data_IF_504382149764
#
_entry.id   IF_504382149764
#
_cell.length_a   1.000
_cell.length_b   1.000
_cell.length_c   1.000
_cell.angle_alpha   90.00
_cell.angle_beta   90.00
_cell.angle_gamma   90.00
#
_symmetry.space_group_name_H-M   'P 1'
#
loop_
_entity.id
_entity.type
_entity.pdbx_description
1 polymer ?
#
# COMPACT_ATOMS: atom_id res chain seq x y z
N UNK A 1 -7.25 29.91 7.08
CA UNK A 1 -7.04 28.74 8.22
C UNK A 1 -6.69 27.75 8.29
N UNK A 2 -5.26 28.01 8.88
CA UNK A 2 -4.18 26.85 8.41
C UNK A 2 -4.96 25.25 8.94
N UNK A 3 -4.62 24.45 7.52
CA UNK A 3 -4.93 22.97 8.22
C UNK A 3 -3.88 22.81 8.97
N UNK A 4 -4.54 22.00 10.00
CA UNK A 4 -3.68 21.36 11.02
C UNK A 4 -2.64 20.03 10.13
N UNK A 5 -1.47 20.16 10.58
CA UNK A 5 -0.69 18.88 10.07
C UNK A 5 -1.47 17.25 9.83
N UNK A 6 -2.41 17.59 10.85
CA UNK A 6 -3.20 15.66 11.21
C UNK A 6 -4.51 15.79 9.90
N UNK A 7 -4.87 16.91 9.87
CA UNK A 7 -5.97 16.91 8.68
C UNK A 7 -5.69 17.05 7.58
N UNK A 8 -4.09 16.94 7.10
CA UNK A 8 -3.20 16.72 6.26
C UNK A 8 -2.93 15.59 5.73
N UNK A 9 -2.70 15.07 6.87
CA UNK A 9 -2.47 13.60 6.49
C UNK A 9 -3.25 12.49 6.50
N UNK A 10 -4.76 12.85 7.11
CA UNK A 10 -5.71 12.11 6.90
C UNK A 10 -6.61 11.95 5.64
N UNK A 11 -6.58 13.76 4.95
CA UNK A 11 -7.08 13.84 3.40
C UNK A 11 -6.00 12.97 2.35
N UNK A 12 -4.25 12.82 2.76
CA UNK A 12 -4.02 12.28 2.10
C UNK A 12 -3.98 10.90 2.09
N UNK A 13 -4.29 10.11 3.52
CA UNK A 13 -4.16 8.53 3.85
C UNK A 13 -5.82 8.44 3.07
N UNK A 14 -6.86 9.09 3.24
CA UNK A 14 -8.21 8.83 2.61
C UNK A 14 -7.96 8.82 0.73
N UNK A 15 -6.82 9.46 0.25
CA UNK A 15 -6.69 9.50 -0.91
C UNK A 15 -6.20 8.08 -1.56
N UNK A 16 -4.79 8.10 -0.72
CA UNK A 16 -4.02 7.08 -1.15
C UNK A 16 -4.86 5.61 -0.64
N UNK A 17 -5.41 5.91 -0.04
CA UNK A 17 -6.21 4.45 0.50
C UNK A 17 -7.21 3.89 -0.58
N UNK A 18 -8.15 5.03 -0.86
CA UNK A 18 -8.89 4.99 -2.37
C UNK A 18 -7.81 4.66 -3.26
N UNK A 19 -7.22 5.60 -3.85
CA UNK A 19 -6.38 5.23 -4.86
C UNK A 19 -5.61 3.34 -5.05
N UNK A 20 -4.99 3.20 -3.97
CA UNK A 20 -5.37 1.98 -3.51
C UNK A 20 -5.80 0.30 -3.45
N UNK A 21 -6.83 0.97 -3.59
CA UNK A 21 -8.32 0.35 -2.95
C UNK A 21 -8.71 -0.33 -4.78
N UNK A 22 -8.99 1.24 -5.62
CA UNK A 22 -9.49 1.33 -7.10
C UNK A 22 -7.77 0.45 -7.62
N UNK A 23 -7.04 0.71 -7.30
CA UNK A 23 -5.75 -0.93 -8.11
C UNK A 23 -6.02 -1.99 -6.93
N UNK A 24 -6.40 -2.21 -6.16
CA UNK A 24 -6.09 -3.44 -5.54
C UNK A 24 -7.48 -4.46 -6.51
N UNK A 25 -8.75 -3.70 -6.74
CA UNK A 25 -10.30 -4.09 -7.18
C UNK A 25 -9.60 -4.38 -9.18
N UNK A 26 -8.62 -3.77 -9.55
CA UNK A 26 -7.46 -4.10 -11.16
C UNK A 26 -8.88 -3.02 -11.78
N UNK A 27 -9.03 -1.69 -11.50
CA UNK A 27 -9.74 -0.80 -11.92
C UNK A 27 -8.56 -0.01 -13.18
N UNK A 28 -7.44 0.14 -11.69
CA UNK A 28 -6.49 0.80 -12.18
C UNK A 28 -5.05 -0.06 -12.42
N UNK A 29 -4.98 -1.12 -13.38
CA UNK A 29 -4.03 -2.06 -13.80
C UNK A 29 -2.98 -1.24 -14.64
N UNK A 30 -3.24 -0.16 -15.46
CA UNK A 30 -2.07 0.27 -16.40
C UNK A 30 -1.29 1.12 -15.12
N UNK A 31 -2.19 1.81 -13.90
CA UNK A 31 -0.48 2.06 -12.97
C UNK A 31 -0.12 1.53 -12.34
N UNK A 32 -0.28 -0.13 -12.10
CA UNK A 32 0.54 -1.39 -11.56
C UNK A 32 2.08 -1.30 -12.14
N UNK A 33 1.79 -1.09 -13.42
CA UNK A 33 3.08 -0.94 -14.30
C UNK A 33 3.87 -0.11 -14.86
N UNK A 34 4.36 0.26 -13.42
CA UNK A 34 5.73 1.40 -13.60
C UNK A 34 6.75 0.43 -12.92
N UNK A 35 7.76 0.72 -13.63
CA UNK A 35 8.98 -0.59 -12.95
C UNK A 35 9.74 0.08 -12.30
N UNK A 36 10.36 -1.07 -11.05
CA UNK A 36 9.75 -0.67 -9.78
C UNK A 36 11.69 -0.40 -9.98
N UNK A 37 12.01 -0.08 -8.50
CA UNK A 37 13.36 0.58 -8.43
C UNK A 37 14.87 -0.64 -8.98
N UNK A 38 14.11 -1.75 -8.92
CA UNK A 38 14.68 -2.98 -9.23
C UNK A 38 14.42 -3.34 -10.23
N UNK A 39 14.90 -3.38 -11.37
CA UNK A 39 14.93 -3.59 -12.60
C UNK A 39 14.82 -5.42 -13.09
N UNK A 40 15.30 -5.59 -12.13
CA UNK A 40 14.63 -7.20 -12.03
C UNK A 40 13.57 -7.55 -10.84
N UNK A 41 12.84 -6.93 -10.32
CA UNK A 41 11.82 -7.11 -9.28
C UNK A 41 10.65 -6.13 -9.97
N UNK A 42 9.44 -7.13 -10.04
CA UNK A 42 8.42 -6.15 -10.23
C UNK A 42 8.11 -5.48 -8.95
N UNK A 43 7.80 -4.01 -8.99
CA UNK A 43 7.23 -3.53 -8.06
C UNK A 43 5.89 -3.37 -7.97
N UNK A 44 5.26 -2.70 -6.55
CA UNK A 44 3.48 -2.48 -6.68
C UNK A 44 3.56 -1.23 -5.96
N UNK A 45 3.92 -0.12 -5.77
CA UNK A 45 3.64 0.67 -5.82
C UNK A 45 2.39 1.53 -5.58
N UNK A 46 1.39 0.94 -6.30
CA UNK A 46 0.17 1.51 -6.27
C UNK A 46 -1.07 0.58 -5.32
N UNK A 47 -0.59 -1.24 -5.48
CA UNK A 47 -1.17 -1.81 -4.17
C UNK A 47 -0.41 -0.97 -2.67
N UNK A 48 1.10 -1.26 -2.60
CA UNK A 48 1.51 0.17 -1.39
C UNK A 48 1.16 0.85 -0.69
N UNK A 49 0.26 1.57 -2.21
CA UNK A 49 -1.11 3.26 -1.13
C UNK A 49 -1.77 2.77 -0.15
N UNK A 50 -2.60 2.03 -0.81
CA UNK A 50 -3.77 1.27 0.19
C UNK A 50 -3.13 0.86 1.25
N UNK A 51 -1.73 0.41 2.11
CA UNK A 51 -1.30 0.31 3.53
C UNK A 51 -0.69 1.55 3.70
N UNK A 52 0.14 2.23 2.88
CA UNK A 52 0.88 3.50 3.06
C UNK A 52 -1.11 4.42 3.45
N UNK A 53 -1.94 4.82 2.85
CA UNK A 53 -3.29 5.15 3.28
C UNK A 53 -3.66 4.69 4.64
N UNK A 54 -3.65 3.52 4.94
CA UNK A 54 -4.09 3.00 6.32
C UNK A 54 -3.29 3.94 7.49
N UNK A 55 -1.81 4.12 7.08
CA UNK A 55 -0.65 4.43 8.25
C UNK A 55 -1.30 5.89 8.53
N UNK A 56 -1.48 6.59 7.35
CA UNK A 56 -1.56 8.14 7.26
C UNK A 56 -2.73 8.25 7.74
N UNK A 57 -3.74 7.65 7.84
CA UNK A 57 -5.09 7.21 8.78
C UNK A 57 -5.15 7.93 9.97
N UNK A 58 -4.14 6.46 10.21
CA UNK A 58 -4.19 5.79 11.73
C UNK A 58 -3.20 6.47 12.55
N UNK A 59 -2.37 7.25 12.13
CA UNK A 59 -0.92 7.94 12.52
C UNK A 59 -1.44 9.18 13.66
N UNK A 60 -2.29 10.45 12.52
CA UNK A 60 -3.01 11.32 13.20
C UNK A 60 -3.60 10.38 14.78
N UNK A 61 -4.61 9.87 14.15
CA UNK A 61 -5.87 9.51 14.93
C UNK A 61 -5.33 8.83 16.13
N UNK A 62 -4.17 8.04 16.37
CA UNK A 62 -2.88 7.27 17.58
C UNK A 62 -2.90 8.75 18.38
N UNK A 63 -2.05 9.90 17.58
CA UNK A 63 -1.80 11.14 18.50
C UNK A 63 -2.98 11.83 19.29
N UNK A 64 -4.21 11.77 18.25
CA UNK A 64 -5.73 12.26 18.88
C UNK A 64 -5.80 11.80 20.09
N UNK A 65 -6.12 10.17 19.92
CA UNK A 65 -6.22 9.23 20.68
C UNK A 65 -5.16 9.57 22.45
N UNK A 66 -4.29 9.81 21.91
CA UNK A 66 -3.26 9.72 23.40
C UNK A 66 -3.43 10.83 23.78
N UNK A 67 -3.67 11.88 23.05
CA UNK A 67 -4.18 13.41 23.79
C UNK A 67 -5.51 13.50 24.30
N UNK A 68 -6.35 12.41 23.72
CA UNK A 68 -7.74 12.42 24.58
C UNK A 68 -7.74 11.48 26.21
N UNK A 69 -6.72 11.02 26.16
CA UNK A 69 -6.35 10.21 27.48
C UNK A 69 -6.67 9.12 27.25
N UNK A 70 -6.79 8.42 25.79
CA UNK A 70 -6.84 6.84 25.75
C UNK A 70 -5.80 6.23 26.49
N UNK A 71 -6.68 4.76 27.00
CA UNK A 71 -5.34 3.55 27.62
C UNK A 71 -4.30 3.98 26.22
N UNK A 72 -3.16 2.95 27.12
CA UNK A 72 -1.90 3.12 26.23
C UNK A 72 -1.67 1.84 25.36
N UNK A 73 -3.22 1.00 25.38
CA UNK A 73 -3.01 -0.64 24.52
C UNK A 73 -4.11 0.29 23.44
N UNK A 74 -5.23 1.15 23.96
CA UNK A 74 -6.05 1.46 22.84
C UNK A 74 -4.91 2.55 21.42
N UNK A 75 -4.20 3.34 21.96
CA UNK A 75 -3.06 4.08 21.16
C UNK A 75 -1.95 3.45 20.94
N UNK A 76 -1.60 2.06 21.00
CA UNK A 76 -0.73 0.96 20.76
C UNK A 76 -1.33 0.13 19.53
N UNK A 77 -2.59 -0.20 19.56
CA UNK A 77 -3.81 -1.02 18.57
C UNK A 77 -3.66 -0.08 17.23
N UNK A 78 -3.74 1.50 17.24
CA UNK A 78 -3.47 2.36 16.04
C UNK A 78 -2.12 2.65 15.77
N UNK A 79 -0.96 2.52 16.52
CA UNK A 79 0.39 2.60 16.30
C UNK A 79 0.74 1.43 15.41
N UNK A 80 0.73 0.37 16.04
CA UNK A 80 0.86 -0.98 15.47
C UNK A 80 1.07 -1.35 13.87
N UNK A 81 -0.70 -0.77 13.09
CA UNK A 81 -1.14 -0.80 12.17
C UNK A 81 -0.64 0.44 11.54
N UNK A 82 0.00 1.42 11.99
CA UNK A 82 0.17 2.34 11.10
C UNK A 82 1.75 2.22 10.98
N UNK A 83 2.88 1.65 11.59
CA UNK A 83 4.23 1.55 11.44
C UNK A 83 4.02 0.13 10.27
N UNK A 84 3.47 -0.78 10.52
CA UNK A 84 2.97 -2.07 9.87
C UNK A 84 2.79 -1.50 8.19
N UNK A 85 1.64 -0.91 7.99
CA UNK A 85 1.15 -0.36 6.52
C UNK A 85 2.42 0.75 5.99
N UNK A 86 3.04 1.05 6.92
CA UNK A 86 3.89 2.40 6.76
C UNK A 86 5.26 1.41 5.65
N UNK A 87 5.79 0.26 6.39
CA UNK A 87 6.97 -0.57 6.11
C UNK A 87 6.15 -1.37 4.81
N UNK A 88 5.11 -1.98 4.70
CA UNK A 88 4.49 -2.10 3.68
C UNK A 88 4.59 -1.95 2.06
N UNK A 89 4.06 -0.24 2.39
CA UNK A 89 3.93 0.98 1.60
C UNK A 89 5.68 0.39 0.86
N UNK A 90 6.19 1.06 1.77
CA UNK A 90 8.04 1.52 1.74
C UNK A 90 8.35 -0.15 0.59
N UNK A 91 7.89 -1.36 1.14
CA UNK A 91 8.66 -2.51 0.59
C UNK A 91 8.08 -2.63 -0.70
N UNK A 92 6.70 -2.48 -0.98
CA UNK A 92 6.58 -2.22 -2.27
C UNK A 92 6.40 -1.94 -3.51
N UNK A 93 7.54 -0.60 -2.98
CA UNK A 93 8.43 0.10 -4.13
C UNK A 93 9.71 -0.98 -4.54
N UNK A 94 10.27 -2.04 -3.63
CA UNK A 94 11.22 -2.84 -4.09
C UNK A 94 11.04 -3.96 -4.44
N UNK A 95 9.54 -4.42 -3.85
CA UNK A 95 8.93 -5.77 -4.19
C UNK A 95 7.63 -5.68 -3.18
N UNK A 96 6.80 -6.64 -3.73
CA UNK A 96 5.58 -7.23 -2.83
C UNK A 96 5.49 -8.58 -2.66
N UNK A 97 5.31 -9.15 -1.34
CA UNK A 97 5.44 -10.83 -0.84
C UNK A 97 3.82 -11.39 -1.82
N UNK A 98 3.62 -12.53 -2.62
CA UNK A 98 2.58 -13.28 -3.59
C UNK A 98 1.50 -13.21 -2.41
N UNK A 99 1.62 -13.30 -1.41
CA UNK A 99 0.26 -13.22 -0.69
C UNK A 99 -0.74 -11.84 -0.58
N UNK A 100 0.42 -10.93 -0.64
CA UNK A 100 -0.32 -9.32 -0.28
C UNK A 100 -1.01 -9.05 -2.21
N UNK A 101 -0.78 -9.97 -3.10
CA UNK A 101 -0.94 -9.60 -4.36
C UNK A 101 -2.52 -9.98 -4.70
N UNK A 102 -3.49 -8.78 -5.25
CA UNK A 102 -4.45 -9.34 -5.76
C UNK A 102 -5.05 -10.67 -6.94
N UNK A 103 -5.67 -11.38 -6.81
CA UNK A 103 -6.36 -12.49 -7.93
C UNK A 103 -5.23 -12.16 -9.54
N UNK A 104 -6.31 -10.86 -9.92
CA UNK A 104 -5.49 -10.47 -11.26
C UNK A 104 -4.19 -10.34 -11.47
N UNK A 105 -3.53 -10.10 -10.37
CA UNK A 105 -2.23 -9.63 -10.72
C UNK A 105 -1.70 -11.26 -10.79
N UNK A 106 -2.03 -12.14 -9.53
CA UNK A 106 -1.27 -13.45 -9.54
C UNK A 106 -1.22 -14.07 -11.30
N UNK A 107 -2.35 -13.76 -11.29
CA UNK A 107 -3.57 -14.88 -12.87
C UNK A 107 -2.45 -14.37 -14.04
N UNK A 108 -2.27 -12.84 -14.26
CA UNK A 108 -1.42 -11.81 -15.10
C UNK A 108 0.06 -12.45 -15.19
N UNK A 109 0.38 -12.78 -13.83
CA UNK A 109 2.17 -12.87 -13.51
C UNK A 109 2.58 -14.56 -14.20
N UNK A 110 1.19 -15.00 -14.14
CA UNK A 110 1.02 -16.91 -14.04
C UNK A 110 0.88 -17.11 -16.13
N UNK A 111 0.03 -15.99 -16.75
CA UNK A 111 0.04 -16.13 -18.08
C UNK A 111 1.53 -15.62 -18.59
N UNK A 112 2.07 -14.53 -18.13
CA UNK A 112 3.20 -14.26 -18.81
C UNK A 112 4.38 -14.96 -18.86
N UNK A 113 4.09 -16.05 -17.34
CA UNK A 113 5.43 -16.91 -17.66
C UNK A 113 5.44 -18.07 -18.30
N UNK A 114 3.95 -18.39 -18.41
CA UNK A 114 3.27 -19.48 -19.73
C UNK A 114 3.72 -19.12 -20.79
N UNK A 115 3.41 -17.62 -21.39
CA UNK A 115 3.99 -17.47 -22.52
C UNK A 115 5.79 -17.30 -22.65
N UNK A 116 5.96 -16.85 -21.95
CA UNK A 116 7.80 -16.88 -21.89
C UNK A 116 8.23 -17.92 -22.36
N UNK A 117 7.60 -19.34 -21.30
CA UNK A 117 8.18 -20.27 -21.85
C UNK A 117 7.73 -21.07 -22.92
N UNK A 118 6.75 -20.97 -23.37
CA UNK A 118 6.29 -21.18 -25.27
C UNK A 118 6.81 -20.26 -26.21
N UNK A 119 7.84 -19.07 -26.14
CA UNK A 119 8.69 -18.92 -26.69
C UNK A 119 9.96 -19.07 -26.69
N UNK A 120 10.45 -20.02 -25.70
CA UNK A 120 11.62 -20.24 -25.85
C UNK A 120 12.68 -19.52 -24.83
N UNK A 121 12.17 -18.84 -24.25
CA UNK A 121 12.93 -17.33 -23.60
C UNK A 121 13.37 -17.48 -21.90
N UNK A 122 13.31 -18.55 -21.86
CA UNK A 122 13.95 -19.43 -20.46
C UNK A 122 14.32 -20.46 -20.34
#
# INVERSE_FOLDING_TARGET
MELSVGSVAIAAGAAMAFAGWRAYSGRWRRWLAYGGLIPKVRSYPGLGLLYGGISFLLAPAAVWAAGAGAPKAAVAALVLPAIAGMLIWLLSHAWLPRFMRPEWVRATEQNEELYARHRGDV
#
